data_IF_581410848933
#
_entry.id   IF_581410848933
#
_cell.length_a   1.000
_cell.length_b   1.000
_cell.length_c   1.000
_cell.angle_alpha   90.00
_cell.angle_beta   90.00
_cell.angle_gamma   90.00
#
_symmetry.space_group_name_H-M   'P 1'
#
loop_
_entity.id
_entity.type
_entity.pdbx_description
1 polymer ?
#
# COMPACT_ATOMS: atom_id res chain seq x y z
N UNK A 1 13.06 -17.12 -31.16
CA UNK A 1 13.03 -18.25 -31.28
C UNK A 1 12.08 -19.09 -30.18
N UNK A 2 12.16 -18.61 -28.93
CA UNK A 2 11.42 -19.33 -28.13
C UNK A 2 10.03 -19.16 -28.22
N UNK A 3 9.71 -17.82 -28.24
CA UNK A 3 8.10 -17.39 -28.76
C UNK A 3 7.32 -17.91 -30.18
N UNK A 4 7.76 -17.94 -31.33
CA UNK A 4 7.64 -18.49 -32.03
C UNK A 4 7.53 -19.87 -32.03
N UNK A 5 8.54 -20.84 -31.38
CA UNK A 5 7.54 -22.23 -31.07
C UNK A 5 6.83 -22.29 -29.91
N UNK A 6 6.39 -20.93 -28.80
CA UNK A 6 5.89 -21.19 -27.96
C UNK A 6 4.33 -20.95 -29.31
N UNK A 7 3.89 -20.09 -30.01
CA UNK A 7 3.02 -19.86 -31.14
C UNK A 7 2.38 -20.88 -31.74
N UNK A 8 2.99 -21.49 -31.80
CA UNK A 8 3.09 -22.68 -33.19
C UNK A 8 2.33 -23.91 -32.25
N UNK A 9 2.75 -24.28 -30.74
CA UNK A 9 2.11 -25.01 -30.22
C UNK A 9 0.95 -25.00 -29.28
N UNK A 10 0.72 -23.64 -28.95
CA UNK A 10 -0.77 -22.63 -29.37
C UNK A 10 -2.11 -23.08 -29.92
N UNK A 11 -1.11 -22.69 -31.23
CA UNK A 11 -2.17 -23.02 -32.56
C UNK A 11 -2.35 -24.76 -32.78
N UNK A 12 -1.46 -25.46 -32.71
CA UNK A 12 -1.50 -26.75 -32.65
C UNK A 12 -2.34 -27.44 -31.56
N UNK A 13 -2.18 -27.17 -30.15
CA UNK A 13 -2.99 -27.33 -29.25
C UNK A 13 -4.67 -26.90 -29.42
N UNK A 14 -4.94 -25.77 -30.22
CA UNK A 14 -6.42 -24.90 -30.66
C UNK A 14 -7.00 -25.80 -31.70
N UNK A 15 -5.85 -26.21 -32.40
CA UNK A 15 -6.77 -27.27 -33.64
C UNK A 15 -7.27 -28.39 -33.33
N UNK A 16 -6.37 -28.65 -31.99
CA UNK A 16 -6.58 -30.22 -31.62
C UNK A 16 -8.00 -30.01 -30.39
N UNK A 17 -8.74 -29.09 -30.20
CA UNK A 17 -9.62 -28.92 -29.33
C UNK A 17 -9.13 -28.77 -27.92
N UNK A 18 -7.54 -29.02 -27.40
CA UNK A 18 -7.18 -29.32 -26.39
C UNK A 18 -7.35 -28.42 -25.38
N UNK A 19 -7.03 -28.05 -24.28
CA UNK A 19 -6.72 -27.27 -23.43
C UNK A 19 -5.53 -26.54 -22.68
N UNK A 20 -4.82 -25.73 -23.28
CA UNK A 20 -3.40 -25.33 -23.11
C UNK A 20 -3.59 -24.33 -21.96
N UNK A 21 -2.65 -24.38 -21.01
CA UNK A 21 -1.97 -23.64 -19.54
C UNK A 21 -0.93 -23.16 -20.01
N UNK A 22 -0.80 -21.57 -20.19
CA UNK A 22 0.31 -21.23 -19.58
C UNK A 22 1.35 -20.87 -18.42
N UNK A 23 2.03 -21.86 -17.86
CA UNK A 23 2.93 -21.36 -16.62
C UNK A 23 3.86 -19.84 -16.85
N UNK A 24 3.42 -18.81 -16.52
CA UNK A 24 4.60 -17.53 -16.69
C UNK A 24 5.96 -17.50 -15.75
N UNK A 25 6.93 -18.03 -16.12
CA UNK A 25 8.26 -18.29 -15.37
C UNK A 25 8.86 -16.77 -15.15
N UNK A 26 7.93 -16.18 -14.03
CA UNK A 26 8.42 -15.12 -13.17
C UNK A 26 8.27 -15.01 -11.63
N UNK A 27 8.25 -15.95 -11.55
CA UNK A 27 8.41 -16.69 -9.84
C UNK A 27 9.74 -16.06 -8.94
N UNK A 28 10.89 -16.35 -9.59
CA UNK A 28 12.18 -16.42 -9.31
C UNK A 28 12.55 -14.35 -9.84
N UNK A 29 11.75 -13.73 -10.09
CA UNK A 29 12.30 -12.46 -10.44
C UNK A 29 11.76 -11.26 -10.03
N UNK A 30 10.08 -11.37 -9.36
CA UNK A 30 9.32 -10.72 -9.14
C UNK A 30 9.22 -10.86 -7.65
N UNK A 31 9.28 -9.82 -6.93
CA UNK A 31 8.82 -9.81 -5.34
C UNK A 31 7.75 -9.72 -4.33
N UNK A 32 6.60 -9.98 -5.80
CA UNK A 32 5.07 -9.30 -5.53
C UNK A 32 4.51 -10.33 -6.33
N UNK A 33 3.00 -11.38 -5.36
CA UNK A 33 2.46 -11.81 -6.44
C UNK A 33 1.80 -11.20 -7.66
N UNK A 34 2.35 -11.30 -8.74
CA UNK A 34 1.65 -11.14 -10.00
C UNK A 34 0.26 -10.92 -9.89
N UNK A 35 -0.91 -10.66 -10.44
CA UNK A 35 -2.07 -10.59 -11.34
C UNK A 35 -2.19 -10.39 -12.46
N UNK A 36 -3.26 -10.90 -13.11
CA UNK A 36 -3.91 -10.64 -13.98
C UNK A 36 -5.00 -10.03 -13.78
N UNK A 37 -4.24 -8.49 -14.63
CA UNK A 37 -5.69 -7.14 -14.72
C UNK A 37 -6.03 -7.40 -16.31
N UNK A 38 -7.27 -6.77 -16.57
CA UNK A 38 -7.69 -6.50 -17.86
C UNK A 38 -7.57 -5.31 -18.24
N UNK A 39 -7.17 -4.20 -19.64
CA UNK A 39 -6.86 -3.45 -19.55
C UNK A 39 -7.72 -3.39 -21.04
N UNK A 40 -8.69 -2.61 -21.40
CA UNK A 40 -9.82 -3.58 -22.73
C UNK A 40 -10.34 -4.78 -22.61
N UNK A 41 -9.44 -5.68 -23.73
CA UNK A 41 -9.47 -6.92 -23.96
C UNK A 41 -7.94 -7.24 -24.00
N UNK A 42 -7.17 -6.64 -23.31
CA UNK A 42 -5.55 -7.12 -23.35
C UNK A 42 -5.21 -7.71 -21.59
N UNK A 43 -5.07 -8.69 -21.92
CA UNK A 43 -4.89 -9.54 -20.48
C UNK A 43 -3.26 -8.95 -20.33
N UNK A 44 -3.27 -8.27 -18.75
CA UNK A 44 -1.78 -7.29 -18.40
C UNK A 44 -1.49 -8.12 -17.27
N UNK A 45 -0.49 -8.66 -17.18
CA UNK A 45 -0.02 -9.07 -15.73
C UNK A 45 0.48 -8.04 -15.18
N UNK A 46 0.13 -7.61 -13.96
CA UNK A 46 0.40 -6.50 -12.99
C UNK A 46 1.85 -7.31 -12.22
N UNK A 47 2.77 -6.48 -11.97
CA UNK A 47 3.72 -6.70 -11.18
C UNK A 47 3.53 -6.54 -9.38
N UNK A 48 2.59 -5.53 -9.09
CA UNK A 48 2.16 -5.38 -7.86
C UNK A 48 0.89 -5.07 -7.64
N UNK A 49 0.13 -6.13 -6.88
CA UNK A 49 -0.72 -5.91 -6.26
C UNK A 49 -1.05 -4.74 -5.00
N UNK A 50 -1.72 -3.81 -5.45
CA UNK A 50 -1.90 -2.49 -4.49
C UNK A 50 -3.46 -2.30 -4.12
N UNK A 51 -3.12 -3.49 -2.30
CA UNK A 51 -4.99 -3.89 -1.99
C UNK A 51 -5.77 -2.64 -1.68
N UNK A 52 -5.04 -1.42 -2.00
CA UNK A 52 -5.91 -0.08 -1.30
C UNK A 52 -6.89 0.36 -2.76
N UNK A 53 -5.97 -0.06 -4.06
CA UNK A 53 -7.01 0.07 -5.35
C UNK A 53 -8.64 -0.51 -5.16
N UNK A 54 -9.13 -1.39 -4.68
CA UNK A 54 -10.20 -1.82 -4.38
C UNK A 54 -10.92 -0.66 -3.06
N UNK A 55 -11.48 -0.18 -3.84
CA UNK A 55 -12.72 0.94 -2.98
C UNK A 55 -13.10 0.58 -1.47
N UNK A 56 -13.89 -0.38 -1.80
CA UNK A 56 -14.47 -1.02 -0.49
C UNK A 56 -12.95 -1.32 0.85
N UNK A 57 -11.91 -1.62 -0.02
CA UNK A 57 -10.65 -1.67 1.13
C UNK A 57 -10.02 -0.93 1.10
N UNK A 58 -9.63 0.52 0.95
CA UNK A 58 -9.72 1.78 1.30
C UNK A 58 -10.80 2.38 2.20
N UNK A 59 -11.84 2.20 1.92
CA UNK A 59 -12.63 2.74 3.25
C UNK A 59 -12.87 1.99 4.24
N UNK A 60 -12.61 1.00 4.40
CA UNK A 60 -12.80 -0.01 5.59
C UNK A 60 -11.48 0.24 6.28
N UNK A 61 -10.24 0.41 5.66
CA UNK A 61 -9.14 1.17 6.52
C UNK A 61 -9.02 2.21 6.99
N UNK A 62 -9.61 2.87 6.20
CA UNK A 62 -9.81 4.46 6.63
C UNK A 62 -10.45 4.68 7.45
N UNK A 63 -11.88 3.70 7.59
CA UNK A 63 -13.00 3.76 9.02
C UNK A 63 -12.05 3.10 9.98
N UNK A 64 -11.01 1.94 9.79
CA UNK A 64 -10.52 1.50 11.28
C UNK A 64 -9.54 2.39 11.48
N UNK A 65 -8.31 3.21 10.72
CA UNK A 65 -7.81 4.32 11.07
C UNK A 65 -8.56 5.13 11.67
N UNK A 66 -9.19 5.75 11.74
CA UNK A 66 -10.02 7.03 12.29
C UNK A 66 -10.63 5.94 13.34
N UNK A 67 -11.32 5.09 13.75
CA UNK A 67 -11.67 4.90 14.67
C UNK A 67 -10.57 4.42 15.77
N UNK A 68 -9.77 3.49 15.29
CA UNK A 68 -8.38 3.16 16.25
C UNK A 68 -7.88 4.39 16.82
N UNK A 69 -7.57 4.83 15.81
CA UNK A 69 -6.60 6.37 16.14
C UNK A 69 -7.61 7.59 17.54
N UNK A 70 -8.44 7.73 17.17
CA UNK A 70 -9.37 7.95 18.26
C UNK A 70 -9.04 7.38 19.50
N UNK A 71 -9.61 6.12 19.57
CA UNK A 71 -9.24 5.41 21.03
C UNK A 71 -8.19 5.39 21.21
N UNK A 72 -6.99 4.90 20.37
CA UNK A 72 -5.97 5.33 21.25
C UNK A 72 -4.95 6.57 21.65
N UNK A 73 -5.90 7.76 20.99
CA UNK A 73 -5.56 8.97 21.33
C UNK A 73 -6.06 9.53 22.70
N UNK A 74 -7.46 8.58 23.25
CA UNK A 74 -8.30 8.65 24.27
C UNK A 74 -7.19 7.99 25.72
N UNK A 75 -7.08 6.86 24.65
CA UNK A 75 -6.29 5.67 25.98
C UNK A 75 -4.56 6.73 26.60
N UNK A 76 -4.30 6.94 25.36
CA UNK A 76 -2.68 7.57 25.44
C UNK A 76 -2.81 9.12 25.94
N UNK A 77 -3.77 9.73 26.21
CA UNK A 77 -4.15 11.10 26.53
C UNK A 77 -3.89 11.55 28.02
N UNK A 78 -3.71 11.10 28.89
CA UNK A 78 -3.06 10.87 30.01
C UNK A 78 -1.29 11.17 30.11
N UNK A 79 -0.92 10.40 29.30
CA UNK A 79 0.21 9.99 29.23
C UNK A 79 1.50 11.68 28.29
N UNK A 80 0.21 11.95 27.14
CA UNK A 80 0.42 12.89 26.15
C UNK A 80 0.07 14.18 27.10
N UNK A 81 -0.90 14.39 28.17
CA UNK A 81 -0.78 15.53 29.08
C UNK A 81 0.34 15.42 29.63
N UNK A 82 1.15 14.65 30.69
CA UNK A 82 1.88 14.68 31.47
C UNK A 82 3.28 14.85 30.80
N UNK A 83 3.41 14.22 29.17
CA UNK A 83 4.93 15.08 28.53
C UNK A 83 4.54 16.47 27.99
N UNK A 84 3.66 16.91 27.89
CA UNK A 84 3.32 17.87 27.44
C UNK A 84 4.12 18.77 28.76
N UNK A 85 3.36 18.75 30.00
CA UNK A 85 3.93 19.98 31.22
C UNK A 85 5.32 19.44 31.15
N UNK A 86 5.67 17.65 31.45
CA UNK A 86 7.20 18.18 31.32
C UNK A 86 8.21 18.97 30.50
N UNK A 87 7.97 18.87 29.07
CA UNK A 87 8.45 19.34 28.22
C UNK A 87 8.72 20.88 28.44
N UNK A 88 6.89 22.09 28.88
CA UNK A 88 7.19 23.17 29.17
C UNK A 88 7.93 23.33 30.56
N UNK A 89 8.17 22.71 31.39
CA UNK A 89 9.05 23.01 32.63
C UNK A 89 10.57 22.54 32.37
N UNK A 90 10.71 22.26 31.08
CA UNK A 90 12.27 21.59 31.26
C UNK A 90 12.76 22.78 29.93
N UNK A 91 11.77 22.91 29.13
CA UNK A 91 12.83 23.69 28.08
C UNK A 91 11.55 25.33 27.45
N UNK A 92 12.39 26.34 27.18
CA UNK A 92 10.69 27.16 26.98
C UNK A 92 10.90 27.19 25.17
N UNK A 93 9.54 27.14 24.71
CA UNK A 93 8.66 26.82 23.54
C UNK A 93 7.84 26.16 23.75
N UNK A 94 7.12 26.12 22.40
CA UNK A 94 5.71 25.17 21.95
C UNK A 94 5.98 24.34 22.63
N UNK A 95 5.05 23.41 22.69
CA UNK A 95 5.49 21.64 23.16
C UNK A 95 5.41 20.91 22.41
N UNK A 96 4.39 21.01 21.09
CA UNK A 96 4.41 20.48 19.41
C UNK A 96 5.17 21.11 18.38
N UNK A 97 6.18 20.10 18.24
CA UNK A 97 6.71 20.40 16.30
C UNK A 97 5.93 19.91 14.97
N UNK A 98 6.08 20.90 14.50
CA UNK A 98 4.87 20.96 12.99
C UNK A 98 6.61 20.23 12.03
N UNK A 99 6.69 19.02 11.62
CA UNK A 99 7.25 18.71 10.27
C UNK A 99 6.48 18.22 9.25
N UNK A 100 6.80 19.13 7.65
CA UNK A 100 6.32 18.95 6.49
C UNK A 100 6.89 17.27 6.19
N UNK A 101 5.60 16.59 5.46
CA UNK A 101 6.31 15.39 5.44
C UNK A 101 5.43 15.28 3.61
N UNK A 102 6.25 14.25 2.97
CA UNK A 102 5.55 13.59 1.65
C UNK A 102 4.35 12.68 1.99
N UNK A 103 2.88 12.64 1.70
CA UNK A 103 1.78 11.84 2.42
C UNK A 103 1.06 10.81 0.63
N UNK A 104 0.45 11.01 1.12
CA UNK A 104 -0.49 10.05 -0.55
C UNK A 104 -0.65 10.71 -1.23
N UNK A 105 -0.55 10.03 -2.86
CA UNK A 105 -0.42 10.55 -3.82
C UNK A 105 0.70 11.95 -3.58
N UNK A 106 1.70 11.66 -2.92
CA UNK A 106 2.75 12.91 -2.93
C UNK A 106 2.05 14.51 -2.61
N UNK A 107 1.18 14.04 -2.24
CA UNK A 107 0.25 15.42 -1.23
C UNK A 107 1.24 15.49 -0.31
N UNK A 108 1.75 17.17 0.36
CA UNK A 108 2.54 17.22 1.77
C UNK A 108 1.29 17.29 2.53
N UNK A 109 2.09 16.74 3.88
CA UNK A 109 1.07 17.32 4.86
C UNK A 109 1.88 17.28 6.18
N UNK A 110 1.50 17.76 7.21
CA UNK A 110 2.15 18.32 9.04
C UNK A 110 1.48 17.12 9.41
N UNK A 111 2.81 17.08 9.98
CA UNK A 111 3.13 15.85 10.97
C UNK A 111 3.52 16.78 12.39
N UNK A 112 2.48 16.62 13.39
CA UNK A 112 2.84 16.94 14.64
C UNK A 112 3.79 15.76 15.33
N UNK A 113 4.55 16.22 16.20
CA UNK A 113 5.42 15.43 17.47
C UNK A 113 5.39 16.69 18.45
N UNK A 114 5.74 15.79 19.96
CA UNK A 114 6.33 16.33 20.32
C UNK A 114 7.40 16.89 20.36
N UNK A 115 8.04 17.66 21.08
CA UNK A 115 9.13 18.37 20.88
C UNK A 115 10.22 17.22 21.70
N UNK A 116 11.21 17.34 21.29
CA UNK A 116 12.27 16.38 22.29
C UNK A 116 12.97 17.62 23.54
N UNK A 117 13.17 16.96 24.45
CA UNK A 117 13.98 17.75 25.42
C UNK A 117 15.47 17.97 25.07
#
# INVERSE_FOLDING_TARGET
DQYYKMKNIIKACEKAGVKAQIIPDFSDKISSKPYVEEIGNIPMIGIRYIPLENLFNRMLKRTFDVLFSVLAIIIVSPIMILTAIMIKLTSPGPVIFKQKRVGLNKKEFIMYKFRSM
#
